data_IF_858546692565
#
_entry.id   IF_858546692565
#
_cell.length_a   1.000
_cell.length_b   1.000
_cell.length_c   1.000
_cell.angle_alpha   90.00
_cell.angle_beta   90.00
_cell.angle_gamma   90.00
#
_symmetry.space_group_name_H-M   'P 1'
#
loop_
_entity.id
_entity.type
_entity.pdbx_description
1 polymer ?
#
# COMPACT_ATOMS: atom_id res chain seq x y z
N UNK A 1 -7.47 -5.26 17.94
CA UNK A 1 -7.78 -6.47 16.64
C UNK A 1 -7.66 -7.62 17.33
N UNK A 2 -8.82 -8.53 17.16
CA UNK A 2 -9.43 -9.34 17.26
C UNK A 2 -9.05 -10.64 16.02
N UNK A 3 -8.12 -11.58 16.18
CA UNK A 3 -8.12 -12.70 15.40
C UNK A 3 -9.20 -13.39 15.38
N UNK A 4 -9.54 -13.90 13.88
CA UNK A 4 -10.57 -14.93 14.00
C UNK A 4 -10.23 -16.09 14.35
N UNK A 5 -11.68 -16.72 15.28
CA UNK A 5 -11.46 -18.12 15.97
C UNK A 5 -10.09 -19.41 15.32
N UNK A 6 -9.33 -19.56 15.83
CA UNK A 6 -8.74 -20.88 15.32
C UNK A 6 -7.47 -20.46 14.57
N UNK A 7 -6.93 -18.85 14.40
CA UNK A 7 -6.06 -18.06 13.68
C UNK A 7 -4.89 -18.36 14.32
N UNK A 8 -3.42 -18.06 14.01
CA UNK A 8 -2.43 -18.33 14.66
C UNK A 8 -2.37 -16.79 15.27
N UNK A 9 -1.17 -16.62 16.53
CA UNK A 9 -1.46 -15.78 17.63
C UNK A 9 -0.88 -14.74 16.88
N UNK A 10 0.36 -14.73 15.81
CA UNK A 10 0.70 -13.28 15.18
C UNK A 10 0.79 -13.60 13.87
N UNK A 11 -0.38 -14.21 13.56
CA UNK A 11 -0.83 -14.04 12.04
C UNK A 11 -1.88 -14.61 12.01
N UNK A 12 -2.91 -13.50 11.55
CA UNK A 12 -4.65 -13.92 11.63
C UNK A 12 -4.98 -12.29 10.34
N UNK A 13 -6.44 -13.29 10.50
CA UNK A 13 -7.29 -12.28 9.77
C UNK A 13 -8.21 -11.11 10.50
N UNK A 14 -8.20 -9.96 10.39
CA UNK A 14 -8.70 -9.25 11.26
C UNK A 14 -10.43 -10.02 11.49
N UNK A 15 -11.05 -9.90 12.49
CA UNK A 15 -12.34 -10.02 12.92
C UNK A 15 -13.08 -8.94 12.38
N UNK A 16 -13.75 -8.31 12.05
CA UNK A 16 -14.82 -7.23 11.07
C UNK A 16 -15.98 -6.95 12.57
N UNK A 17 -15.59 -5.92 13.21
CA UNK A 17 -16.23 -5.87 14.44
C UNK A 17 -17.19 -4.04 14.20
N UNK A 18 -18.56 -4.49 13.95
CA UNK A 18 -19.75 -3.30 14.22
C UNK A 18 -19.03 -2.06 15.73
N UNK A 19 -18.48 -1.20 15.71
CA UNK A 19 -18.45 -0.59 16.50
C UNK A 19 -18.90 1.12 16.38
N UNK A 20 -19.14 1.86 16.82
CA UNK A 20 -19.71 3.12 17.58
C UNK A 20 -18.48 4.19 16.77
N UNK A 21 -18.32 5.12 15.50
CA UNK A 21 -17.09 5.04 15.24
C UNK A 21 -16.70 6.75 15.82
N UNK A 22 -17.59 7.18 16.01
CA UNK A 22 -18.06 8.68 17.05
C UNK A 22 -18.72 8.97 17.47
N UNK A 23 -18.42 9.31 19.15
CA UNK A 23 -19.14 10.19 20.44
C UNK A 23 -19.98 11.79 19.90
N UNK A 24 -19.69 11.89 18.87
CA UNK A 24 -19.99 12.98 18.37
C UNK A 24 -20.18 13.42 17.02
N UNK A 25 -21.80 12.91 16.19
CA UNK A 25 -21.80 13.34 14.89
C UNK A 25 -22.16 14.25 14.58
N UNK A 26 -21.07 15.12 13.35
CA UNK A 26 -21.69 16.72 13.57
C UNK A 26 -22.43 16.88 12.14
N UNK A 27 -23.46 17.54 12.84
CA UNK A 27 -24.80 17.86 12.02
C UNK A 27 -26.11 17.03 12.79
N UNK A 28 -27.34 16.87 12.79
CA UNK A 28 -28.35 16.44 13.24
C UNK A 28 -29.32 15.68 11.82
N UNK A 29 -28.31 14.97 10.86
CA UNK A 29 -28.99 14.55 9.90
C UNK A 29 -28.97 13.21 9.96
N UNK A 30 -30.00 11.96 9.50
CA UNK A 30 -29.71 10.89 9.82
C UNK A 30 -28.48 10.38 9.13
N UNK A 31 -28.04 10.69 7.94
CA UNK A 31 -26.81 10.52 7.30
C UNK A 31 -25.32 10.90 8.10
N UNK A 32 -25.45 11.70 9.09
CA UNK A 32 -24.43 11.99 10.07
C UNK A 32 -24.34 10.54 11.42
N UNK A 33 -25.56 10.45 11.70
CA UNK A 33 -25.86 9.11 12.31
C UNK A 33 -25.36 7.95 11.91
N UNK A 34 -25.84 7.60 10.56
CA UNK A 34 -25.48 6.22 9.72
C UNK A 34 -23.63 6.22 9.23
N UNK A 35 -23.25 7.21 9.05
CA UNK A 35 -21.63 7.39 8.95
C UNK A 35 -21.11 7.38 10.44
N UNK A 36 -22.15 7.41 11.27
CA UNK A 36 -20.90 6.97 12.94
C UNK A 36 -21.38 5.48 13.38
N UNK A 37 -21.78 4.70 12.11
CA UNK A 37 -21.72 3.25 12.94
C UNK A 37 -21.19 2.92 11.21
N UNK A 38 -19.73 1.82 11.19
CA UNK A 38 -19.28 0.66 10.68
C UNK A 38 -18.29 0.32 11.43
N UNK A 39 -18.01 -0.81 10.57
CA UNK A 39 -17.02 -2.29 11.02
C UNK A 39 -15.75 -1.53 11.54
N UNK A 40 -15.29 -1.61 12.80
CA UNK A 40 -13.91 -1.71 12.84
C UNK A 40 -12.62 -1.44 11.59
N UNK A 41 -12.42 -2.58 10.90
CA UNK A 41 -12.08 -2.59 9.60
C UNK A 41 -12.48 -1.53 8.81
N UNK A 42 -13.73 -1.55 8.49
CA UNK A 42 -13.58 -0.24 7.23
C UNK A 42 -12.92 1.12 7.35
N UNK A 43 -12.45 1.30 8.61
CA UNK A 43 -11.79 1.97 8.51
C UNK A 43 -10.11 1.85 7.99
N UNK A 44 -9.69 0.30 8.54
CA UNK A 44 -8.42 0.25 7.83
C UNK A 44 -8.40 -0.22 6.41
N UNK A 45 -9.44 -0.54 6.11
CA UNK A 45 -9.73 -0.71 5.00
C UNK A 45 -9.94 0.38 3.79
N UNK A 46 -10.44 1.58 4.57
CA UNK A 46 -10.11 2.62 3.46
C UNK A 46 -8.32 3.54 3.82
N UNK A 47 -7.99 3.10 4.58
CA UNK A 47 -6.29 3.58 5.04
C UNK A 47 -5.47 2.14 4.21
N UNK A 48 -5.20 1.22 4.20
CA UNK A 48 -4.86 -0.15 3.40
C UNK A 48 -5.90 -0.72 2.49
N UNK A 49 -4.82 -0.29 1.08
CA UNK A 49 -6.06 -0.64 -0.05
C UNK A 49 -5.06 -1.89 -1.08
N UNK A 50 -5.87 -2.66 -1.63
CA UNK A 50 -5.32 -3.56 -2.21
C UNK A 50 -4.92 -2.51 -3.82
N UNK A 51 -3.44 -3.00 -3.90
CA UNK A 51 -3.04 -2.91 -5.39
C UNK A 51 -3.32 -3.82 -6.38
N UNK A 52 -4.16 -3.18 -7.81
CA UNK A 52 -4.58 -4.25 -8.28
C UNK A 52 -4.37 -3.79 -9.83
N UNK A 53 -4.01 -4.88 -10.49
CA UNK A 53 -3.61 -4.38 -12.09
C UNK A 53 -4.56 -5.61 -12.70
N UNK A 54 -5.31 -4.51 -14.17
CA UNK A 54 -6.15 -5.28 -15.18
C UNK A 54 -6.11 -4.49 -16.46
N UNK A 55 -6.56 -5.31 -17.73
CA UNK A 55 -6.24 -4.76 -19.24
C UNK A 55 -7.13 -4.10 -19.66
N UNK A 56 -7.47 -3.30 -20.15
CA UNK A 56 -8.54 -2.65 -20.46
C UNK A 56 -9.18 -3.66 -21.84
N UNK A 57 -10.63 -3.47 -21.30
CA UNK A 57 -11.72 -4.93 -22.28
C UNK A 57 -11.41 -5.89 -21.17
N UNK A 58 -10.47 -6.76 -20.99
CA UNK A 58 -10.20 -8.22 -19.97
C UNK A 58 -11.46 -7.50 -18.80
N UNK A 59 -12.07 -8.95 -18.38
CA UNK A 59 -12.83 -9.29 -17.31
C UNK A 59 -12.36 -9.69 -15.70
N UNK A 60 -11.38 -9.36 -15.70
CA UNK A 60 -10.41 -9.48 -14.58
C UNK A 60 -9.20 -8.83 -13.77
N UNK A 61 -9.13 -8.82 -12.62
CA UNK A 61 -7.58 -8.16 -12.00
C UNK A 61 -7.38 -8.80 -11.33
N UNK A 62 -5.96 -8.71 -11.37
CA UNK A 62 -4.86 -9.22 -10.06
C UNK A 62 -4.66 -7.93 -9.18
N UNK A 63 -5.22 -8.48 -8.27
CA UNK A 63 -4.19 -8.01 -6.95
C UNK A 63 -2.67 -8.08 -6.90
N UNK A 64 -2.18 -7.23 -6.70
CA UNK A 64 -0.37 -7.49 -6.98
C UNK A 64 0.35 -6.90 -5.93
N UNK A 65 -0.52 -6.38 -4.97
CA UNK A 65 0.14 -5.87 -3.85
C UNK A 65 -1.04 -4.99 -2.43
N UNK A 66 -0.18 -4.75 -1.64
CA UNK A 66 -0.95 -3.60 -0.82
C UNK A 66 -0.15 -2.34 -1.59
N UNK A 67 -1.24 -0.92 -0.85
CA UNK A 67 -0.77 0.15 -0.82
C UNK A 67 -1.49 0.79 0.67
N UNK A 68 -0.96 1.78 0.97
CA UNK A 68 -1.66 2.24 2.59
C UNK A 68 -1.75 3.98 1.69
N UNK A 69 -2.96 5.08 2.51
CA UNK A 69 -2.94 6.38 2.13
C UNK A 69 -2.42 7.03 3.37
N UNK A 70 -1.68 7.83 2.66
CA UNK A 70 -0.77 8.80 3.57
C UNK A 70 -1.22 10.40 3.53
N UNK A 71 -2.29 10.77 2.78
CA UNK A 71 -2.53 11.98 2.67
C UNK A 71 -4.19 12.50 2.30
N UNK A 72 -5.05 12.74 3.12
CA UNK A 72 -6.46 13.20 2.48
C UNK A 72 -6.74 13.24 1.07
N UNK A 73 -5.71 14.14 0.40
CA UNK A 73 -5.86 14.13 -1.24
C UNK A 73 -5.89 13.22 -1.99
N UNK A 74 -4.90 11.69 -1.33
CA UNK A 74 -5.24 10.79 -2.71
C UNK A 74 -3.97 10.32 -2.48
N UNK A 75 -2.69 10.54 -1.56
CA UNK A 75 -1.46 10.07 -2.19
C UNK A 75 -1.14 9.06 -1.19
N UNK A 76 -0.71 7.86 -1.67
CA UNK A 76 -0.87 6.33 -1.27
C UNK A 76 0.89 6.00 -1.59
N UNK A 77 1.29 4.68 -0.50
CA UNK A 77 2.28 4.52 -0.83
C UNK A 77 2.67 3.06 -0.91
N UNK A 78 3.51 2.41 -1.45
CA UNK A 78 3.61 0.59 -2.03
C UNK A 78 4.41 0.54 -2.12
N UNK A 79 5.27 -0.75 -2.34
CA UNK A 79 6.26 -1.09 -2.86
C UNK A 79 6.63 -1.09 -4.45
N UNK A 80 8.19 -0.39 -4.68
CA UNK A 80 8.69 -0.39 -5.70
C UNK A 80 8.06 -1.54 -6.93
N UNK A 81 8.59 -2.55 -6.41
CA UNK A 81 8.62 -3.89 -6.70
C UNK A 81 7.13 -4.30 -7.31
N UNK A 82 6.17 -3.50 -6.31
CA UNK A 82 4.21 -3.98 -6.79
C UNK A 82 4.18 -3.19 -7.56
N UNK A 83 4.59 -2.13 -8.37
CA UNK A 83 4.10 -1.25 -9.61
C UNK A 83 5.11 -2.08 -10.90
N UNK A 84 6.27 -2.83 -10.70
CA UNK A 84 6.83 -3.58 -12.07
C UNK A 84 6.38 -4.99 -11.99
N UNK A 85 5.96 -5.74 -11.26
CA UNK A 85 5.16 -6.98 -10.88
C UNK A 85 4.56 -7.11 -12.27
N UNK A 86 3.69 -6.50 -13.18
CA UNK A 86 2.81 -6.81 -14.44
C UNK A 86 3.89 -6.95 -15.11
N UNK A 87 5.21 -6.28 -15.42
CA UNK A 87 6.45 -6.12 -16.12
C UNK A 87 6.95 -7.81 -16.17
N UNK A 88 7.26 -7.91 -14.39
CA UNK A 88 8.61 -8.87 -14.20
C UNK A 88 7.76 -10.31 -14.58
N UNK A 89 5.95 -10.54 -14.07
CA UNK A 89 5.50 -11.77 -14.35
C UNK A 89 5.05 -11.78 -15.58
N UNK A 90 5.47 -10.84 -16.45
CA UNK A 90 5.47 -11.03 -17.97
C UNK A 90 3.92 -10.54 -18.80
N UNK A 91 2.68 -10.11 -17.40
CA UNK A 91 1.69 -9.51 -17.41
C UNK A 91 1.30 -8.61 -18.65
N UNK A 92 2.19 -7.59 -18.44
CA UNK A 92 2.10 -6.47 -19.35
C UNK A 92 3.79 -6.01 -19.86
N UNK A 93 3.84 -5.44 -21.24
CA UNK A 93 4.94 -4.93 -21.82
C UNK A 93 5.31 -3.24 -21.33
N UNK A 94 6.40 -3.03 -21.54
CA UNK A 94 7.27 -2.03 -21.21
C UNK A 94 7.81 -1.80 -22.98
N UNK A 95 7.04 -0.71 -22.93
CA UNK A 95 7.49 0.09 -24.31
C UNK A 95 8.67 1.49 -24.07
N UNK A 96 9.39 1.42 -24.77
CA UNK A 96 10.73 2.10 -24.75
C UNK A 96 10.50 3.77 -25.25
N UNK A 97 10.19 4.52 -24.71
CA UNK A 97 10.08 5.87 -25.23
C UNK A 97 11.00 6.74 -25.29
N UNK A 98 11.20 8.18 -26.08
CA UNK A 98 12.28 8.53 -25.69
C UNK A 98 12.61 9.93 -24.98
N UNK A 99 11.53 9.47 -23.48
CA UNK A 99 11.55 9.86 -22.10
C UNK A 99 11.74 9.20 -21.50
N UNK A 100 11.78 7.36 -21.57
CA UNK A 100 12.24 7.05 -20.51
C UNK A 100 11.39 5.46 -21.55
N UNK A 101 10.52 5.09 -20.22
CA UNK A 101 9.67 3.38 -20.33
C UNK A 101 8.35 3.78 -19.60
N UNK A 102 7.37 3.23 -19.95
CA UNK A 102 5.94 3.23 -20.25
C UNK A 102 5.52 1.76 -20.26
N UNK A 103 4.44 1.52 -19.54
CA UNK A 103 3.32 0.61 -19.57
C UNK A 103 2.60 0.20 -20.60
N UNK A 104 2.12 -0.70 -21.67
CA UNK A 104 1.02 -0.37 -22.68
C UNK A 104 0.03 0.19 -22.56
N UNK A 105 -0.49 0.76 -23.26
CA UNK A 105 -1.51 2.09 -22.77
C UNK A 105 -3.04 1.41 -22.42
N UNK A 106 -3.11 -0.03 -22.57
CA UNK A 106 -3.84 -0.23 -22.37
C UNK A 106 -3.79 -0.68 -20.23
N UNK A 107 -2.70 -1.26 -20.12
CA UNK A 107 -2.71 -1.66 -18.45
C UNK A 107 -2.95 -0.49 -17.76
N UNK A 108 -4.15 -0.89 -16.61
CA UNK A 108 -4.78 -0.08 -15.59
C UNK A 108 -4.30 -0.34 -14.33
N UNK A 109 -3.25 0.41 -13.45
CA UNK A 109 -3.00 0.29 -12.10
C UNK A 109 -3.21 0.91 -11.42
N UNK A 110 -4.17 0.75 -10.38
CA UNK A 110 -3.96 1.74 -9.06
C UNK A 110 -4.71 0.98 -8.04
N UNK A 111 -5.90 1.17 -7.19
CA UNK A 111 -6.35 0.93 -5.81
C UNK A 111 -7.92 0.46 -5.93
N UNK A 112 -8.29 -0.47 -5.21
CA UNK A 112 -9.66 -0.89 -4.34
C UNK A 112 -10.16 0.12 -3.44
N UNK A 113 -11.05 1.01 -3.32
CA UNK A 113 -11.24 2.01 -2.87
C UNK A 113 -12.72 1.76 -1.88
N UNK A 114 -12.75 0.92 -0.85
CA UNK A 114 -14.41 0.64 0.05
C UNK A 114 -15.06 2.29 -0.13
N UNK A 115 -16.29 2.22 -0.66
CA UNK A 115 -17.05 3.34 -0.55
C UNK A 115 -17.98 3.15 0.91
N UNK A 116 -18.48 3.68 1.69
CA UNK A 116 -19.23 3.52 2.77
C UNK A 116 -20.57 2.92 2.86
N UNK A 117 -21.33 2.15 3.44
CA UNK A 117 -21.95 1.51 2.64
C UNK A 117 -23.43 2.67 3.12
N UNK A 118 -23.37 3.55 3.48
CA UNK A 118 -24.85 4.55 3.96
C UNK A 118 -25.02 5.06 2.41
N UNK A 119 -24.89 4.82 1.15
CA UNK A 119 -25.27 4.78 0.03
C UNK A 119 -25.99 3.52 -0.18
N UNK A 120 -26.07 2.56 0.77
CA UNK A 120 -26.81 1.60 0.74
C UNK A 120 -26.55 0.31 -0.34
N UNK A 121 -25.37 0.03 -0.51
CA UNK A 121 -24.76 -0.93 -1.21
C UNK A 121 -22.92 -0.68 -0.76
N UNK A 122 -22.61 -1.79 -0.50
CA UNK A 122 -21.20 -1.90 -0.53
C UNK A 122 -20.42 -2.26 -2.12
N UNK A 123 -20.29 -0.91 -2.09
CA UNK A 123 -19.04 -0.15 -3.22
C UNK A 123 -18.34 -0.65 -3.29
N UNK A 124 -17.06 -0.66 -3.97
CA UNK A 124 -15.79 -0.84 -3.79
C UNK A 124 -16.10 0.56 -5.12
N UNK A 125 -14.90 1.05 -5.37
CA UNK A 125 -14.45 2.30 -6.42
C UNK A 125 -12.44 1.68 -7.13
N UNK A 126 -12.62 1.68 -8.05
CA UNK A 126 -11.25 1.58 -8.60
C UNK A 126 -10.72 2.77 -9.00
N UNK A 127 -9.78 3.23 -8.34
CA UNK A 127 -9.02 4.84 -8.83
C UNK A 127 -7.55 4.38 -9.53
N UNK A 128 -7.72 4.66 -10.36
CA UNK A 128 -5.86 4.56 -10.82
C UNK A 128 -5.00 5.42 -10.39
N UNK A 129 -3.47 4.77 -10.45
CA UNK A 129 -2.91 5.69 -9.92
C UNK A 129 -2.56 6.97 -10.92
N UNK A 130 -2.97 8.11 -11.09
CA UNK A 130 -2.44 9.51 -12.10
C UNK A 130 -1.10 9.58 -12.16
N UNK A 131 -0.19 9.39 -11.37
CA UNK A 131 1.15 9.68 -11.13
C UNK A 131 1.38 8.57 -10.05
N UNK A 132 3.04 7.68 -10.79
CA UNK A 132 3.47 7.03 -9.90
C UNK A 132 5.24 7.41 -9.33
N UNK A 133 5.65 8.07 -8.73
CA UNK A 133 7.37 7.83 -8.66
C UNK A 133 7.86 6.66 -7.46
N UNK A 134 9.01 6.04 -7.91
CA UNK A 134 9.82 4.93 -7.71
C UNK A 134 11.27 5.29 -7.85
N UNK A 135 12.38 5.04 -7.43
CA UNK A 135 13.76 5.40 -8.02
C UNK A 135 14.63 4.35 -7.90
N UNK A 136 15.13 4.29 -9.25
CA UNK A 136 16.13 3.36 -9.34
C UNK A 136 16.45 4.09 -11.09
N UNK A 137 17.23 2.87 -11.56
CA UNK A 137 17.56 3.34 -12.55
C UNK A 137 17.32 2.02 -13.45
N UNK A 138 17.44 1.89 -14.78
CA UNK A 138 17.60 1.15 -15.92
C UNK A 138 18.84 0.39 -16.21
N UNK A 139 19.33 -0.91 -15.99
CA UNK A 139 20.66 -1.58 -16.03
C UNK A 139 20.30 -2.31 -17.55
N UNK A 140 20.98 -2.04 -18.74
CA UNK A 140 21.00 -2.85 -19.47
C UNK A 140 21.61 -4.47 -19.21
N UNK A 141 21.59 -5.01 -19.53
CA UNK A 141 21.64 -6.72 -19.61
C UNK A 141 22.78 -7.06 -20.49
N UNK A 142 24.21 -7.19 -20.27
CA UNK A 142 25.21 -7.61 -20.77
C UNK A 142 24.95 -9.26 -21.58
N UNK A 143 24.21 -10.11 -21.17
CA UNK A 143 23.67 -10.96 -21.35
C UNK A 143 22.72 -11.16 -22.23
N UNK A 144 23.04 -11.63 -23.19
CA UNK A 144 21.50 -11.60 -24.61
C UNK A 144 20.28 -12.55 -23.74
N UNK A 145 20.50 -13.36 -23.13
CA UNK A 145 19.34 -14.06 -22.57
C UNK A 145 18.38 -13.65 -21.53
N UNK A 146 19.17 -12.57 -21.12
CA UNK A 146 18.74 -11.86 -19.91
C UNK A 146 17.76 -10.35 -20.19
N UNK A 147 17.11 -9.75 -19.77
CA UNK A 147 16.25 -8.84 -20.08
C UNK A 147 16.81 -7.89 -19.21
N UNK A 148 16.53 -6.65 -19.51
CA UNK A 148 17.04 -5.29 -18.99
C UNK A 148 16.13 -4.84 -17.76
N UNK A 149 16.73 -4.69 -17.14
CA UNK A 149 16.09 -4.59 -15.29
C UNK A 149 16.51 -3.64 -14.62
N UNK A 150 15.11 -3.08 -14.08
CA UNK A 150 15.07 -1.41 -12.96
C UNK A 150 15.75 -1.92 -11.93
N UNK A 151 16.71 -1.57 -11.75
CA UNK A 151 17.86 -1.25 -10.51
C UNK A 151 17.32 -0.18 -9.60
N UNK A 152 16.26 -0.75 -8.33
CA UNK A 152 15.31 -0.14 -7.41
C UNK A 152 17.08 0.57 -6.46
N UNK A 153 16.65 1.65 -6.28
CA UNK A 153 17.43 2.66 -5.21
C UNK A 153 16.32 2.11 -3.90
N UNK A 154 15.31 2.02 -3.63
CA UNK A 154 14.72 1.47 -2.60
C UNK A 154 13.32 1.23 -3.27
N UNK A 155 12.98 -0.19 -2.28
CA UNK A 155 11.60 -0.76 -2.86
C UNK A 155 10.23 0.17 -2.05
N UNK A 156 10.11 1.42 -2.22
CA UNK A 156 9.22 2.33 -1.98
C UNK A 156 9.05 3.19 -3.17
N UNK A 157 7.45 3.11 -3.57
CA UNK A 157 7.04 4.13 -4.34
C UNK A 157 5.97 4.90 -3.81
N UNK A 158 6.16 5.96 -4.15
CA UNK A 158 4.97 7.02 -3.73
C UNK A 158 3.67 7.40 -5.31
N UNK A 159 2.57 6.80 -5.07
CA UNK A 159 1.68 7.13 -5.93
C UNK A 159 0.27 8.19 -5.58
N UNK A 160 -0.07 8.51 -6.85
CA UNK A 160 -1.36 9.79 -6.68
C UNK A 160 -2.60 8.75 -7.14
N UNK A 161 -3.26 9.21 -6.53
CA UNK A 161 -5.27 9.02 -7.09
C UNK A 161 -5.90 10.30 -6.91
N UNK A 162 -6.67 10.08 -7.58
CA UNK A 162 -7.70 11.03 -7.48
C UNK A 162 -8.57 11.10 -6.31
N UNK A 163 -9.00 12.67 -5.70
CA UNK A 163 -9.89 12.39 -4.76
C UNK A 163 -11.17 11.93 -4.79
N UNK A 164 -11.51 11.82 -3.44
CA UNK A 164 -13.11 10.74 -3.42
C UNK A 164 -14.22 11.35 -3.90
N UNK A 165 -15.56 11.64 -4.61
CA UNK A 165 -16.32 12.09 -4.73
C UNK A 165 -16.89 12.82 -3.68
N UNK A 166 -18.02 14.04 -4.05
CA UNK A 166 -18.41 14.83 -2.69
C UNK A 166 -18.11 15.17 -1.55
N UNK A 167 -16.79 15.47 -1.97
CA UNK A 167 -15.58 15.89 -0.93
C UNK A 167 -15.65 14.85 0.15
N UNK A 168 -15.80 14.15 -0.10
CA UNK A 168 -15.16 13.22 0.84
C UNK A 168 -13.19 12.70 0.87
N UNK A 169 -12.87 12.60 1.84
CA UNK A 169 -11.61 12.23 2.16
C UNK A 169 -10.69 11.16 1.98
N UNK A 170 -9.99 10.93 1.44
CA UNK A 170 -8.87 10.03 1.91
C UNK A 170 -8.65 9.58 3.81
N UNK A 171 -8.59 8.27 4.05
CA UNK A 171 -8.12 8.77 5.36
C UNK A 171 -6.61 7.86 5.83
N UNK A 172 -6.04 8.93 5.95
CA UNK A 172 -4.48 8.36 5.81
C UNK A 172 -3.84 8.09 7.14
N UNK A 173 -2.73 7.24 6.95
CA UNK A 173 -1.63 6.91 8.48
C UNK A 173 -1.14 7.94 8.71
N UNK A 174 -0.62 7.86 10.32
CA UNK A 174 0.45 8.77 10.27
C UNK A 174 1.96 8.19 10.09
N UNK A 175 2.50 9.01 9.55
CA UNK A 175 4.29 8.32 9.28
C UNK A 175 5.05 8.98 10.84
N UNK A 176 5.97 8.20 11.00
CA UNK A 176 6.95 8.66 11.95
C UNK A 176 8.62 8.29 11.37
N UNK A 177 9.60 9.01 11.61
CA UNK A 177 10.99 8.51 10.99
C UNK A 177 11.54 7.88 11.93
N UNK A 178 11.31 7.46 13.19
CA UNK A 178 11.82 6.58 14.04
C UNK A 178 12.15 4.94 13.01
N UNK A 179 13.74 4.62 13.37
CA UNK A 179 13.83 3.39 13.17
C UNK A 179 13.81 2.66 13.53
N UNK A 180 13.26 1.30 13.44
CA UNK A 180 13.03 0.06 14.21
C UNK A 180 14.73 -0.29 15.22
N UNK A 181 13.81 -0.46 16.70
CA UNK A 181 15.51 -0.88 17.33
C UNK A 181 15.55 -2.88 16.88
N UNK A 182 16.25 -3.16 17.11
CA UNK A 182 16.33 -4.40 17.42
C UNK A 182 16.08 -4.94 18.30
N UNK A 183 14.84 -6.14 18.20
CA UNK A 183 14.08 -7.06 19.22
C UNK A 183 12.98 -6.11 19.50
N UNK A 184 12.66 -5.36 18.57
CA UNK A 184 11.37 -4.40 18.95
C UNK A 184 9.83 -5.15 18.25
N UNK A 185 9.22 -5.65 18.96
CA UNK A 185 7.96 -5.43 18.23
C UNK A 185 7.29 -5.48 17.26
N UNK A 186 6.83 -5.71 16.33
CA UNK A 186 6.84 -4.60 15.19
C UNK A 186 5.50 -5.68 14.54
N UNK A 187 4.37 -4.66 13.70
CA UNK A 187 3.27 -5.79 12.54
C UNK A 187 2.79 -4.85 11.59
N UNK A 188 2.47 -5.74 10.41
CA UNK A 188 2.12 -5.41 9.27
C UNK A 188 0.74 -5.86 9.08
N UNK A 189 -0.22 -4.71 8.48
CA UNK A 189 -1.92 -5.37 8.33
C UNK A 189 -1.86 -4.71 6.72
N UNK A 190 -1.88 -5.65 5.64
CA UNK A 190 -2.50 -5.88 4.32
C UNK A 190 -2.93 -7.05 3.73
N UNK A 191 -2.82 -7.04 2.61
CA UNK A 191 -3.88 -8.29 2.13
C UNK A 191 -3.07 -8.99 1.69
N UNK A 192 -3.28 -10.26 1.96
CA UNK A 192 -2.54 -11.45 2.06
C UNK A 192 -3.59 -12.91 1.05
N UNK A 193 -2.72 -13.14 -0.02
CA UNK A 193 -3.25 -14.25 -0.93
C UNK A 193 -4.20 -13.90 -1.74
N UNK A 194 -4.45 -12.58 -1.62
CA UNK A 194 -5.79 -12.22 -2.97
C UNK A 194 -6.01 -12.94 -4.08
N UNK A 195 -6.95 -13.98 -4.79
CA UNK A 195 -7.18 -14.00 -5.57
C UNK A 195 -7.60 -13.42 -6.77
N UNK A 196 -7.60 -13.47 -7.87
CA UNK A 196 -7.62 -13.25 -9.16
C UNK A 196 -9.15 -13.06 -9.29
N UNK A 197 -10.05 -11.89 -9.39
CA UNK A 197 -11.38 -11.25 -9.06
C UNK A 197 -12.30 -10.70 -10.33
N UNK A 198 -13.03 -11.17 -10.76
CA UNK A 198 -14.08 -10.63 -11.76
C UNK A 198 -13.85 -8.67 -11.59
N UNK A 199 -13.80 -7.99 -12.83
CA UNK A 199 -14.37 -6.94 -12.69
C UNK A 199 -15.57 -6.74 -13.71
N UNK A 200 -16.18 -5.55 -13.51
CA UNK A 200 -17.16 -5.00 -14.09
C UNK A 200 -17.21 -3.65 -13.73
N UNK A 201 -16.06 -2.92 -14.49
CA UNK A 201 -16.24 -1.24 -13.95
C UNK A 201 -17.01 -0.17 -15.01
N UNK A 202 -17.80 0.64 -14.20
CA UNK A 202 -18.63 1.30 -14.58
C UNK A 202 -18.03 2.18 -15.58
N UNK A 203 -18.60 3.30 -16.17
CA UNK A 203 -18.10 4.28 -16.82
C UNK A 203 -17.50 5.61 -15.64
N UNK A 204 -17.65 5.88 -14.32
CA UNK A 204 -17.50 6.37 -12.95
C UNK A 204 -16.52 5.96 -12.57
N UNK A 205 -15.71 4.63 -12.56
CA UNK A 205 -14.83 3.93 -11.67
C UNK A 205 -15.55 3.20 -10.98
N UNK A 206 -16.96 3.04 -10.34
CA UNK A 206 -17.73 2.24 -10.05
C UNK A 206 -17.44 0.33 -10.09
N UNK A 207 -16.47 -0.12 -8.96
CA UNK A 207 -16.65 -1.59 -9.08
C UNK A 207 -17.93 -2.29 -8.77
N UNK A 208 -18.22 -3.41 -10.12
CA UNK A 208 -19.16 -4.28 -9.27
C UNK A 208 -18.59 -5.44 -9.45
N UNK A 209 -18.61 -5.91 -7.88
CA UNK A 209 -17.63 -6.82 -7.66
C UNK A 209 -18.35 -7.79 -6.15
N UNK A 210 -19.78 -8.54 -6.80
CA UNK A 210 -20.04 -9.11 -5.60
C UNK A 210 -19.81 -9.72 -4.76
N UNK A 211 -18.26 -10.27 -5.16
CA UNK A 211 -17.52 -11.65 -4.50
C UNK A 211 -16.31 -11.46 -4.14
N UNK A 212 -15.79 -9.93 -4.24
CA UNK A 212 -14.55 -8.98 -3.35
C UNK A 212 -14.45 -9.32 -1.81
N UNK A 213 -13.61 -10.51 -2.12
CA UNK A 213 -13.58 -10.49 -0.44
C UNK A 213 -12.13 -9.98 -0.11
N UNK A 214 -12.67 -8.67 0.78
CA UNK A 214 -11.72 -7.64 1.54
C UNK A 214 -10.86 -8.07 2.80
N UNK A 215 -10.47 -9.22 3.29
CA UNK A 215 -10.13 -9.69 4.08
C UNK A 215 -8.18 -8.96 4.50
N UNK A 216 -8.39 -8.15 5.68
CA UNK A 216 -6.94 -8.06 6.23
C UNK A 216 -6.51 -8.50 6.94
N UNK A 217 -5.04 -9.00 6.59
CA UNK A 217 -4.11 -9.93 7.59
C UNK A 217 -3.40 -9.11 8.47
N UNK A 218 -2.87 -9.44 9.43
CA UNK A 218 -2.33 -8.78 10.37
C UNK A 218 -0.85 -9.87 10.81
N UNK A 219 0.08 -9.68 10.66
CA UNK A 219 1.78 -10.26 10.49
C UNK A 219 2.01 -9.80 11.87
N UNK A 220 2.32 -10.02 12.76
CA UNK A 220 3.12 -9.58 14.11
C UNK A 220 4.84 -10.34 13.94
N UNK A 221 5.59 -9.78 14.31
CA UNK A 221 7.01 -10.07 14.35
C UNK A 221 7.67 -9.16 15.50
N UNK A 222 9.35 -9.56 15.27
CA UNK A 222 10.08 -8.79 16.26
C UNK A 222 11.37 -8.35 15.37
N UNK A 223 11.85 -7.28 15.37
CA UNK A 223 12.75 -6.31 14.36
C UNK A 223 13.97 -7.52 14.83
N UNK A 224 14.75 -7.93 13.85
CA UNK A 224 15.96 -8.70 13.93
C UNK A 224 17.47 -7.63 13.50
N UNK A 225 17.36 -6.84 12.50
CA UNK A 225 18.51 -5.93 12.37
C UNK A 225 17.52 -4.97 11.75
N UNK A 226 18.43 -3.77 11.36
CA UNK A 226 18.47 -2.41 10.66
C UNK A 226 19.50 -2.45 9.88
N UNK A 227 19.08 -2.44 8.49
CA UNK A 227 20.38 -2.14 7.48
C UNK A 227 20.46 -0.76 7.48
N UNK A 228 20.85 0.61 8.09
CA UNK A 228 20.57 1.91 7.20
C UNK A 228 21.44 2.32 6.03
N UNK A 229 22.43 1.46 5.96
CA UNK A 229 23.79 1.55 4.78
C UNK A 229 23.76 0.48 3.18
N UNK A 230 22.39 0.10 3.64
CA UNK A 230 22.09 -1.22 2.34
C UNK A 230 22.20 -0.79 1.22
N UNK A 231 21.91 0.24 1.04
CA UNK A 231 22.36 1.31 -0.47
C UNK A 231 23.29 0.96 -0.95
N UNK A 232 24.33 0.99 -0.20
CA UNK A 232 25.97 1.01 0.32
C UNK A 232 26.73 -0.12 0.01
N UNK A 233 26.02 -0.78 0.91
CA UNK A 233 26.92 -2.28 1.28
C UNK A 233 26.43 -3.10 0.49
N UNK A 234 24.96 -3.11 0.34
CA UNK A 234 24.25 -4.56 -0.08
C UNK A 234 24.53 -5.67 0.56
N UNK A 235 24.49 -5.80 1.99
CA UNK A 235 24.41 -6.41 2.81
C UNK A 235 23.04 -7.44 3.01
N UNK A 236 22.20 -6.94 2.19
CA UNK A 236 20.88 -8.14 1.87
C UNK A 236 20.56 -7.23 0.72
N UNK A 237 19.27 -8.39 0.39
CA UNK A 237 18.91 -8.55 -0.89
C UNK A 237 17.74 -6.62 -1.23
N UNK A 238 17.09 -6.45 -0.37
CA UNK A 238 15.95 -5.41 -0.08
C UNK A 238 16.74 -4.12 -1.16
N UNK A 239 16.01 -3.82 -2.06
CA UNK A 239 16.85 -2.41 -1.95
C UNK A 239 16.80 -1.31 -1.20
N UNK A 240 17.95 -0.55 -0.81
CA UNK A 240 17.60 0.71 -0.17
C UNK A 240 17.86 0.24 1.25
N UNK A 241 18.04 1.52 2.37
CA UNK A 241 18.05 1.29 3.95
C UNK A 241 16.68 0.62 4.24
N UNK A 242 16.89 -0.28 5.15
CA UNK A 242 15.88 -1.17 4.98
C UNK A 242 15.95 -2.15 6.57
N UNK A 243 15.42 -2.68 7.02
CA UNK A 243 15.52 -4.06 8.46
C UNK A 243 14.77 -5.13 8.24
N UNK A 244 15.27 -6.42 8.70
CA UNK A 244 14.54 -7.47 8.72
C UNK A 244 14.14 -7.71 10.00
N UNK A 245 12.75 -8.50 9.96
CA UNK A 245 11.96 -8.94 11.07
C UNK A 245 11.26 -10.18 10.90
N UNK A 246 11.13 -10.76 12.21
CA UNK A 246 10.43 -12.78 12.43
C UNK A 246 9.09 -11.92 12.30
N UNK A 247 8.52 -11.98 11.08
CA UNK A 247 7.07 -12.34 10.88
C UNK A 247 6.86 -13.24 9.64
N UNK A 248 5.67 -13.88 9.35
CA UNK A 248 5.07 -14.54 8.29
C UNK A 248 4.64 -13.56 7.20
N UNK A 249 4.89 -13.28 6.12
CA UNK A 249 4.28 -12.18 5.57
C UNK A 249 4.24 -12.82 3.93
N UNK A 250 3.23 -13.39 3.51
CA UNK A 250 2.38 -14.31 2.26
C UNK A 250 2.82 -13.10 1.05
N UNK A 251 2.34 -13.54 -0.12
CA UNK A 251 2.60 -12.95 -0.92
C UNK A 251 0.90 -12.07 -0.97
N UNK A 252 0.93 -11.12 -1.96
CA UNK A 252 0.21 -9.65 -2.26
C UNK A 252 0.10 -8.77 -0.65
N UNK A 253 0.74 -8.91 0.16
CA UNK A 253 1.17 -7.92 1.52
C UNK A 253 2.37 -7.48 1.21
N UNK A 254 2.99 -7.04 -0.14
CA UNK A 254 4.18 -6.31 -0.16
C UNK A 254 3.42 -5.11 -0.36
N UNK A 255 4.08 -3.80 0.02
CA UNK A 255 3.59 -2.67 0.21
C UNK A 255 2.78 -2.13 1.34
N UNK A 256 2.64 -3.00 1.85
CA UNK A 256 1.90 -3.19 3.17
C UNK A 256 2.57 -1.87 4.02
N UNK A 257 1.98 -0.92 5.23
CA UNK A 257 2.06 -0.57 6.22
C UNK A 257 3.24 -1.30 7.41
N UNK A 258 4.35 -0.83 7.90
CA UNK A 258 4.70 -1.83 8.73
C UNK A 258 4.67 -0.49 10.10
N UNK A 259 4.19 -1.11 11.50
CA UNK A 259 4.36 -0.44 12.51
C UNK A 259 4.69 -0.65 13.41
N UNK A 260 5.40 0.20 14.36
CA UNK A 260 5.98 0.10 15.92
C UNK A 260 5.54 -0.47 16.25
N UNK A 261 5.64 -1.42 17.82
CA UNK A 261 4.84 -1.87 18.87
C UNK A 261 4.36 -1.02 19.96
N UNK A 262 4.94 0.35 19.75
CA UNK A 262 4.67 1.35 21.09
C UNK A 262 3.31 2.49 20.33
N UNK A 263 3.14 2.31 18.88
CA UNK A 263 2.30 2.96 18.39
C UNK A 263 1.26 2.75 16.66
N UNK A 264 0.40 3.28 16.51
CA UNK A 264 -0.27 3.45 15.65
C UNK A 264 0.75 4.23 13.93
N UNK A 265 1.80 3.99 14.21
CA UNK A 265 2.74 5.21 13.38
C UNK A 265 3.24 3.83 12.35
N UNK A 266 3.43 4.20 11.09
CA UNK A 266 4.24 3.85 9.45
C UNK A 266 5.38 4.21 9.96
N UNK A 267 6.41 3.24 9.81
CA UNK A 267 7.73 3.69 10.16
C UNK A 267 8.59 2.24 9.06
N UNK A 268 7.83 1.81 8.41
CA UNK A 268 8.36 1.50 7.10
C UNK A 268 7.03 0.41 6.15
N UNK A 269 7.85 -0.33 4.93
CA UNK A 269 6.72 -0.49 3.76
C UNK A 269 7.11 -2.06 3.36
N UNK A 270 6.46 -2.72 3.88
CA UNK A 270 6.41 -4.57 3.58
C UNK A 270 7.07 -4.47 2.17
N UNK A 271 8.60 -5.16 2.02
CA UNK A 271 9.17 -5.65 0.75
C UNK A 271 9.43 -6.48 0.01
N UNK A 272 9.82 -7.61 1.30
CA UNK A 272 10.27 -8.81 0.45
C UNK A 272 9.78 -10.01 2.00
N UNK A 273 9.43 -11.18 1.69
CA UNK A 273 9.37 -12.17 2.42
C UNK A 273 9.62 -13.68 1.73
N UNK A 274 10.27 -14.44 2.34
CA UNK A 274 10.17 -16.08 1.90
C UNK A 274 8.97 -16.62 2.21
N UNK A 275 8.65 -17.56 1.26
CA UNK A 275 7.18 -18.28 1.16
C UNK A 275 7.43 -19.09 2.24
N UNK A 276 6.47 -19.67 3.13
CA UNK A 276 6.65 -20.78 4.29
C UNK A 276 7.58 -20.56 5.20
N UNK A 277 8.65 -19.23 5.14
CA UNK A 277 9.59 -18.89 6.34
C UNK A 277 8.72 -17.24 7.50
N UNK A 278 9.56 -17.45 8.44
CA UNK A 278 9.54 -16.10 9.28
C UNK A 278 10.35 -15.45 9.26
N UNK A 279 10.99 -14.66 8.19
CA UNK A 279 11.70 -13.78 7.71
C UNK A 279 11.32 -12.86 6.63
N UNK A 280 11.44 -11.80 7.46
CA UNK A 280 10.48 -10.72 6.08
C UNK A 280 11.75 -9.48 6.32
N UNK A 281 11.17 -8.82 5.41
CA UNK A 281 12.31 -7.17 4.79
C UNK A 281 11.63 -6.00 4.84
N UNK A 282 11.58 -5.17 5.25
CA UNK A 282 10.57 -4.29 5.75
C UNK A 282 11.43 -3.19 4.85
N UNK A 283 11.12 -2.29 3.53
CA UNK A 283 12.39 -1.22 3.24
C UNK A 283 11.62 0.20 4.40
N UNK A 284 12.49 1.33 4.70
CA UNK A 284 12.66 2.05 5.35
C UNK A 284 11.81 3.58 5.15
N UNK A 285 10.91 3.76 5.74
CA UNK A 285 10.31 5.08 4.73
C UNK A 285 11.60 5.91 5.00
N UNK A 286 12.25 6.50 5.71
CA UNK A 286 13.01 7.56 5.67
C UNK A 286 14.14 7.75 4.97
N UNK A 287 13.92 6.39 3.74
CA UNK A 287 14.44 6.63 2.23
C UNK A 287 14.12 7.54 1.32
N UNK A 288 13.19 7.61 1.27
CA UNK A 288 12.20 8.61 0.39
C UNK A 288 11.76 9.92 0.75
N UNK A 289 11.33 10.35 2.02
CA UNK A 289 10.95 10.93 2.99
C UNK A 289 11.60 12.56 2.47
N UNK A 290 12.58 12.78 2.10
CA UNK A 290 13.13 13.86 1.30
C UNK A 290 13.18 13.78 0.07
N UNK A 291 12.68 12.88 -0.70
CA UNK A 291 13.11 12.85 -2.26
C UNK A 291 12.07 13.14 -2.99
N UNK A 292 11.63 14.25 -3.98
CA UNK A 292 10.79 14.60 -4.88
C UNK A 292 9.99 13.74 -5.37
N UNK A 293 8.71 13.94 -5.42
CA UNK A 293 7.41 13.36 -5.85
C UNK A 293 6.65 14.03 -6.71
N UNK A 294 6.29 15.16 -6.35
CA UNK A 294 5.56 16.10 -7.10
C UNK A 294 6.45 17.34 -7.32
N UNK A 295 6.56 17.89 -8.65
CA UNK A 295 6.92 19.44 -8.73
C UNK A 295 8.20 20.17 -7.75
N UNK A 296 9.14 18.75 -8.03
CA UNK A 296 10.43 18.94 -6.98
C UNK A 296 10.10 19.01 -5.62
N UNK A 297 8.40 19.09 -5.06
CA UNK A 297 8.58 18.65 -3.77
C UNK A 297 8.46 17.32 -2.97
N UNK A 298 9.23 17.09 -1.66
CA UNK A 298 8.79 15.73 -1.34
C UNK A 298 7.76 15.37 -0.45
N UNK A 299 7.88 14.03 0.16
CA UNK A 299 6.68 14.08 1.53
C UNK A 299 7.07 14.62 2.61
N UNK A 300 7.82 14.93 3.22
CA UNK A 300 8.66 15.86 4.18
C UNK A 300 7.94 17.42 3.70
N UNK A 301 8.20 17.61 2.96
CA UNK A 301 7.31 19.22 2.36
C UNK A 301 5.97 19.27 2.56
N UNK A 302 5.68 18.74 2.00
CA UNK A 302 3.99 18.11 2.34
C UNK A 302 3.58 18.27 3.76
N UNK A 303 4.03 17.64 4.15
CA UNK A 303 3.89 16.86 5.84
C UNK A 303 4.21 18.85 6.90
N UNK A 304 5.09 19.01 6.47
CA UNK A 304 6.20 20.35 7.12
C UNK A 304 5.20 21.32 6.87
N UNK A 305 4.68 21.76 5.61
CA UNK A 305 3.53 22.42 4.84
C UNK A 305 2.19 22.63 5.41
N UNK A 306 1.59 21.17 6.01
CA UNK A 306 0.82 20.56 6.20
C UNK A 306 -0.54 21.20 5.21
N UNK A 307 0.27 20.64 4.13
CA UNK A 307 -0.39 21.13 2.64
C UNK A 307 -0.74 19.27 2.02
N UNK A 308 -1.87 18.87 1.50
CA UNK A 308 -2.51 18.17 1.12
C UNK A 308 -3.51 16.82 1.82
N UNK A 309 -3.62 17.70 2.81
CA UNK A 309 -4.03 16.96 4.23
C UNK A 309 -3.04 15.95 4.79
N UNK A 310 -1.82 15.78 4.09
CA UNK A 310 -1.01 15.12 4.84
C UNK A 310 -1.00 15.03 6.32
N UNK A 311 -0.74 14.25 7.31
CA UNK A 311 -0.63 14.25 9.10
C UNK A 311 0.75 15.07 9.03
N UNK A 312 1.10 15.44 10.08
CA UNK A 312 2.33 15.79 10.62
C UNK A 312 3.40 14.79 10.63
N UNK A 313 4.79 14.26 10.72
CA UNK A 313 5.23 13.35 11.20
C UNK A 313 6.08 13.98 12.15
N UNK A 314 6.30 12.49 12.99
CA UNK A 314 6.41 12.00 14.02
C UNK A 314 8.03 11.81 13.96
N UNK A 315 8.91 12.65 14.63
CA UNK A 315 10.42 12.98 14.71
C UNK A 315 11.27 11.76 16.18
#
# INVERSE_FOLDING_TARGET
>A
MKSKPGSEDDYFAIDPRFELMTSRPRGGSFLGLLQSFGHTDLLLQQSILPVVAFMEGGNTARCIGTAFVVSCSGYVITASHVLMDPHDSGYARLTQLPQGRAFEANLNIGVIVPVNPASGREEAKFLPFERARYWGEWKQSPLLHERDRFEMFTDIAVCKVAELPDGMVHQPLNLSLRTFADGEITYTIGYAEMEDFPIDIAADGRLSTPSLKRELFVSVGETVQSYPQNHLLKDVPTPGPCFNYRAKVPGKMSGAPIFGGDGAVVRGVVSRSFSGERDAYGAMLTSVMGLPVTEGRSLFDFMNDSQEGMPRVDI
#
